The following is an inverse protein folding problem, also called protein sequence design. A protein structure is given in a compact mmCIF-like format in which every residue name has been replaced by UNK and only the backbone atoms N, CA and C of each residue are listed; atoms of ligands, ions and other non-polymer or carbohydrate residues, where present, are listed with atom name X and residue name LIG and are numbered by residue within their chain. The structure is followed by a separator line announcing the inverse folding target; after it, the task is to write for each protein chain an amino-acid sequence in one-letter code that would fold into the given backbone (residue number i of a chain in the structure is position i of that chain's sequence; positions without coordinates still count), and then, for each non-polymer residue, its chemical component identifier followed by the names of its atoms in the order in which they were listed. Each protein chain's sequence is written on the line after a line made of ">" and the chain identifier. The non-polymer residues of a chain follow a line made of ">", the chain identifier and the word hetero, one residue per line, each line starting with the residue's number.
data_IF_242558232110
#
_entry.id   IF_242558232110
#
_cell.length_a   1.000
_cell.length_b   1.000
_cell.length_c   1.000
_cell.angle_alpha   90.00
_cell.angle_beta   90.00
_cell.angle_gamma   90.00
#
_symmetry.space_group_name_H-M   'P 1'
#
loop_
_entity.id
_entity.type
_entity.pdbx_description
1 polymer ?
#
# COMPACT_ATOMS: atom_id res chain seq x y z
N UNK A 1 -20.24 -12.11 12.26
CA UNK A 1 -20.17 -10.81 11.37
C UNK A 1 -20.22 -9.14 11.35
N UNK A 2 -20.18 -8.69 12.77
CA UNK A 2 -21.00 -7.30 12.51
C UNK A 2 -18.80 -6.69 13.17
N UNK A 3 -18.05 -7.67 13.53
CA UNK A 3 -16.71 -7.44 13.74
C UNK A 3 -15.88 -7.55 12.58
N UNK A 4 -15.90 -8.44 11.62
CA UNK A 4 -15.41 -8.33 10.14
C UNK A 4 -15.91 -7.00 9.30
N UNK A 5 -16.96 -6.66 9.65
CA UNK A 5 -17.25 -5.32 8.49
C UNK A 5 -16.43 -4.10 9.15
N UNK A 6 -16.43 -4.40 10.46
CA UNK A 6 -15.72 -2.82 11.02
C UNK A 6 -14.24 -2.72 10.93
N UNK A 7 -13.99 -4.12 10.99
CA UNK A 7 -12.45 -4.47 10.32
C UNK A 7 -11.88 -3.80 9.03
N UNK A 8 -12.89 -4.44 7.98
CA UNK A 8 -12.66 -4.58 6.45
C UNK A 8 -13.29 -2.88 6.37
N UNK A 9 -14.27 -1.96 6.89
CA UNK A 9 -14.40 -0.31 6.90
C UNK A 9 -13.27 0.83 6.98
N UNK A 10 -12.42 0.28 8.13
CA UNK A 10 -10.88 0.53 8.37
C UNK A 10 -9.97 0.31 7.74
N UNK A 11 -9.70 -1.06 6.83
CA UNK A 11 -8.89 -0.80 5.70
C UNK A 11 -9.27 -0.72 4.16
N UNK A 12 -10.69 -0.18 4.39
CA UNK A 12 -11.15 0.49 2.95
C UNK A 12 -10.77 2.30 3.16
N UNK A 13 -11.10 2.80 4.33
CA UNK A 13 -10.65 3.96 4.71
C UNK A 13 -9.28 4.06 4.73
N UNK A 14 -8.03 3.29 5.00
CA UNK A 14 -7.08 3.21 4.95
C UNK A 14 -6.75 3.22 2.92
N UNK A 15 -7.37 2.43 2.26
CA UNK A 15 -6.94 2.34 1.08
C UNK A 15 -7.21 3.79 0.70
N UNK A 16 -8.67 4.77 0.99
CA UNK A 16 -8.90 5.66 0.48
C UNK A 16 -7.83 6.75 0.77
N UNK A 17 -7.76 6.61 1.70
CA UNK A 17 -6.41 7.72 2.22
C UNK A 17 -5.15 7.50 1.51
N UNK A 18 -4.59 6.37 1.44
CA UNK A 18 -3.22 6.20 0.63
C UNK A 18 -3.65 6.71 -1.11
N UNK A 19 -4.83 6.39 -1.02
CA UNK A 19 -4.74 7.06 -2.81
C UNK A 19 -5.06 8.46 -2.89
N UNK A 20 -5.45 9.20 -2.12
CA UNK A 20 -5.68 10.24 -2.30
C UNK A 20 -4.09 11.21 -1.89
N UNK A 21 -3.13 10.30 -0.94
CA UNK A 21 -2.32 10.85 -1.08
C UNK A 21 -0.64 10.52 -1.93
N UNK A 22 -1.20 9.40 -2.62
CA UNK A 22 -0.38 8.96 -3.77
C UNK A 22 -0.56 10.00 -5.00
N UNK A 23 -2.09 10.42 -5.08
CA UNK A 23 -2.43 10.71 -6.19
C UNK A 23 -1.56 12.68 -6.14
N UNK A 24 -1.56 13.15 -4.90
CA UNK A 24 -0.90 14.10 -4.98
C UNK A 24 0.43 14.84 -4.85
N UNK A 25 0.98 13.01 -4.37
CA UNK A 25 2.36 13.18 -4.43
C UNK A 25 2.58 12.76 -6.11
N UNK A 26 2.14 12.31 -6.64
CA UNK A 26 2.68 12.05 -8.26
C UNK A 26 2.01 12.96 -8.89
N UNK A 27 1.01 13.81 -8.65
CA UNK A 27 0.61 14.69 -9.14
C UNK A 27 2.04 15.88 -9.12
N UNK A 28 2.20 15.65 -8.06
CA UNK A 28 3.58 17.30 -7.72
C UNK A 28 4.48 16.38 -8.15
N UNK A 29 4.99 15.35 -8.42
CA UNK A 29 6.19 14.75 -9.22
C UNK A 29 6.31 14.97 -10.12
N UNK A 30 4.96 14.83 -11.24
CA UNK A 30 4.72 15.32 -12.47
C UNK A 30 4.87 16.40 -13.02
N UNK A 31 4.30 17.46 -12.08
CA UNK A 31 4.31 18.81 -12.43
C UNK A 31 5.34 19.27 -12.57
N UNK A 32 6.52 18.75 -11.71
CA UNK A 32 7.70 19.50 -11.98
C UNK A 32 8.46 18.82 -12.66
N UNK A 33 8.26 17.87 -13.56
CA UNK A 33 9.05 17.09 -14.72
C UNK A 33 8.61 17.87 -16.38
N UNK A 34 9.53 17.32 -16.93
CA UNK A 34 9.71 18.00 -18.50
C UNK A 34 8.30 17.48 -19.22
N UNK A 35 7.59 16.34 -18.19
CA UNK A 35 6.40 15.69 -18.79
C UNK A 35 5.35 16.07 -18.25
N UNK A 36 5.55 17.00 -17.49
CA UNK A 36 4.54 18.20 -16.71
C UNK A 36 2.40 18.25 -17.69
N UNK A 37 2.82 18.05 -19.09
CA UNK A 37 1.57 18.29 -19.67
C UNK A 37 0.63 16.86 -19.91
N UNK A 38 0.90 16.07 -19.26
CA UNK A 38 0.32 14.40 -18.94
C UNK A 38 -0.06 14.43 -17.62
N UNK A 39 0.59 15.02 -16.55
CA UNK A 39 1.12 14.59 -15.07
C UNK A 39 -0.26 14.43 -14.66
N UNK A 40 -1.42 14.66 -15.03
CA UNK A 40 -2.74 14.31 -14.01
C UNK A 40 -3.39 12.82 -14.52
N UNK A 41 -3.24 12.30 -15.78
CA UNK A 41 -3.66 11.66 -16.19
C UNK A 41 -2.75 10.55 -15.83
N UNK A 42 -1.34 10.47 -15.75
CA UNK A 42 -0.40 9.65 -15.77
C UNK A 42 -0.40 9.47 -14.29
N UNK A 43 -0.62 10.45 -13.19
CA UNK A 43 -0.34 10.27 -11.50
C UNK A 43 -2.07 9.47 -11.66
N UNK A 44 -3.21 10.00 -11.68
CA UNK A 44 -4.36 9.47 -11.89
C UNK A 44 -4.42 7.72 -11.94
N UNK A 45 -4.17 7.06 -13.52
CA UNK A 45 -3.64 6.02 -13.76
C UNK A 45 -2.91 5.50 -12.95
N UNK A 46 -1.76 5.91 -12.03
CA UNK A 46 -0.90 4.99 -11.47
C UNK A 46 -1.70 4.51 -10.03
N UNK A 47 -2.28 5.89 -9.45
CA UNK A 47 -3.52 5.87 -8.39
C UNK A 47 -4.18 4.65 -8.25
N UNK A 48 -4.75 4.59 -9.85
CA UNK A 48 -5.80 3.54 -10.06
C UNK A 48 -5.31 1.98 -9.78
N UNK A 49 -4.60 1.98 -10.75
CA UNK A 49 -3.61 0.44 -10.75
C UNK A 49 -2.84 0.45 -9.37
N UNK A 50 -2.83 1.14 -8.37
CA UNK A 50 -1.94 1.11 -7.28
C UNK A 50 -2.86 0.46 -5.96
N UNK A 51 -4.23 1.59 -6.18
CA UNK A 51 -6.06 1.00 -5.59
C UNK A 51 -6.43 -0.45 -5.74
N UNK A 52 -6.10 -0.71 -6.66
CA UNK A 52 -6.37 -1.76 -7.35
C UNK A 52 -6.08 -3.08 -6.61
N UNK A 53 -4.62 -3.11 -6.49
CA UNK A 53 -3.50 -4.01 -6.35
C UNK A 53 -3.57 -3.76 -4.67
N UNK A 54 -3.89 -2.42 -4.26
CA UNK A 54 -4.02 -2.71 -2.85
C UNK A 54 -5.20 -3.11 -1.78
N UNK A 55 -6.18 -2.90 -3.19
CA UNK A 55 -7.09 -3.76 -2.88
C UNK A 55 -7.60 -5.51 -2.97
N UNK A 56 -6.50 -6.01 -3.62
CA UNK A 56 -6.99 -7.48 -4.03
C UNK A 56 -5.93 -8.12 -3.02
N UNK A 57 -4.98 -7.32 -2.89
CA UNK A 57 -3.73 -7.77 -2.29
C UNK A 57 -2.99 -7.58 -0.82
N UNK A 58 -3.43 -5.87 -0.91
CA UNK A 58 -2.45 -4.91 0.11
C UNK A 58 -3.98 -5.42 1.25
N UNK A 59 -5.28 -5.23 1.10
CA UNK A 59 -6.05 -5.43 2.24
C UNK A 59 -5.98 -7.11 2.49
N UNK A 60 -6.25 -8.25 2.28
CA UNK A 60 -6.05 -9.22 2.43
C UNK A 60 -4.62 -9.68 3.69
N UNK A 61 -3.77 -8.87 2.87
CA UNK A 61 -2.27 -9.25 3.83
C UNK A 61 -2.81 -8.30 4.96
N UNK A 62 -3.06 -7.47 5.24
CA UNK A 62 -3.49 -6.49 6.23
C UNK A 62 -4.28 -7.14 7.14
N UNK A 63 -5.40 -8.02 6.72
CA UNK A 63 -6.24 -8.88 7.63
C UNK A 63 -5.66 -10.16 8.19
N UNK A 64 -4.89 -10.53 7.48
CA UNK A 64 -3.72 -11.58 7.76
C UNK A 64 -2.64 -11.20 8.92
N UNK A 65 -1.87 -10.03 9.08
CA UNK A 65 -1.30 -9.26 9.38
C UNK A 65 -1.57 -9.45 10.87
N UNK A 66 -3.31 -8.68 11.01
CA UNK A 66 -3.66 -8.50 11.58
C UNK A 66 -3.49 -9.70 12.70
N UNK A 67 -4.17 -11.09 12.55
CA UNK A 67 -4.72 -11.93 12.62
C UNK A 67 -3.44 -12.96 13.29
N UNK A 68 -2.55 -12.86 12.34
CA UNK A 68 -1.00 -13.14 13.24
C UNK A 68 -0.51 -12.33 14.20
N UNK A 69 -0.28 -11.08 14.33
CA UNK A 69 0.17 -10.65 15.37
C UNK A 69 -0.86 -10.18 16.75
N UNK A 70 -2.06 -10.15 16.68
CA UNK A 70 -2.64 -9.55 17.81
C UNK A 70 -1.92 -9.80 19.20
N UNK A 71 -1.58 -10.72 19.29
CA UNK A 71 -0.78 -11.12 20.77
C UNK A 71 0.49 -11.09 20.69
N UNK A 72 1.47 -10.70 19.75
CA UNK A 72 2.96 -10.55 19.46
C UNK A 72 3.14 -9.03 20.00
N UNK A 73 4.65 -8.87 21.44
CA UNK A 73 5.32 -8.15 21.70
C UNK A 73 5.65 -7.23 19.83
N UNK A 74 5.49 -5.61 20.09
CA UNK A 74 5.81 -4.82 19.14
C UNK A 74 5.06 -5.31 18.00
N UNK A 75 3.41 -5.68 18.08
CA UNK A 75 2.72 -5.84 16.96
C UNK A 75 2.62 -5.28 15.66
N UNK A 76 3.00 -3.98 15.82
CA UNK A 76 3.31 -2.86 14.66
C UNK A 76 4.32 -2.92 14.04
N UNK A 77 5.62 -3.55 14.37
CA UNK A 77 6.91 -4.45 13.90
C UNK A 77 6.25 -4.86 12.62
N UNK A 78 6.12 -6.06 13.65
CA UNK A 78 5.54 -7.48 12.60
C UNK A 78 5.04 -7.01 11.84
N UNK A 79 3.57 -6.72 11.82
CA UNK A 79 2.60 -5.94 10.72
C UNK A 79 3.84 -5.09 9.61
N UNK A 80 4.41 -4.48 9.96
CA UNK A 80 5.58 -3.76 8.98
C UNK A 80 5.67 -5.09 8.11
N UNK A 81 6.61 -5.89 8.77
CA UNK A 81 7.38 -6.58 7.95
C UNK A 81 6.44 -7.84 7.21
N UNK A 82 5.57 -8.16 7.57
CA UNK A 82 4.26 -8.86 6.86
C UNK A 82 3.59 -8.25 5.17
N UNK A 83 3.35 -6.58 5.87
CA UNK A 83 2.95 -6.05 4.64
C UNK A 83 4.57 -5.30 3.92
N UNK A 84 5.41 -5.14 4.26
CA UNK A 84 6.56 -4.96 3.28
C UNK A 84 7.19 -6.16 2.92
N UNK A 85 6.82 -7.31 3.01
CA UNK A 85 6.87 -9.11 2.53
C UNK A 85 5.98 -8.78 1.49
N UNK A 86 5.28 -8.94 1.70
CA UNK A 86 3.65 -8.59 1.20
C UNK A 86 4.01 -7.57 -0.32
N UNK A 87 4.49 -6.54 -0.20
CA UNK A 87 4.62 -5.06 -0.92
C UNK A 87 5.74 -5.39 -2.27
N UNK A 88 6.81 -6.23 -1.84
CA UNK A 88 8.21 -6.33 -2.44
C UNK A 88 7.89 -7.22 -3.17
N UNK A 89 7.02 -8.83 -2.50
CA UNK A 89 6.64 -10.00 -3.06
C UNK A 89 5.92 -10.37 -4.38
N UNK A 90 4.54 -9.19 -4.51
CA UNK A 90 3.77 -9.22 -5.60
C UNK A 90 4.32 -8.55 -6.86
N UNK A 91 5.39 -7.39 -6.67
CA UNK A 91 6.05 -6.89 -7.61
C UNK A 91 7.18 -7.60 -8.38
N UNK A 92 8.12 -8.32 -7.57
CA UNK A 92 8.97 -8.94 -7.74
C UNK A 92 8.56 -10.27 -8.45
N UNK A 93 7.75 -11.07 -8.30
CA UNK A 93 6.88 -11.84 -9.01
C UNK A 93 5.88 -11.47 -10.63
N UNK A 94 5.66 -10.47 -10.38
CA UNK A 94 4.83 -9.65 -11.89
C UNK A 94 6.36 -9.16 -13.03
N UNK A 95 6.94 -8.71 -12.54
CA UNK A 95 8.01 -8.44 -12.82
C UNK A 95 9.70 -9.06 -12.53
N UNK A 96 9.37 -10.60 -12.59
CA UNK A 96 10.57 -11.36 -12.57
C UNK A 96 11.68 -11.15 -13.57
N UNK A 97 11.25 -10.44 -14.63
CA UNK A 97 12.11 -10.26 -15.89
C UNK A 97 13.39 -9.45 -15.70
N UNK A 98 12.24 -7.78 -15.17
CA UNK A 98 13.00 -6.49 -14.78
C UNK A 98 14.28 -6.69 -13.69
N UNK A 99 13.91 -7.82 -12.54
CA UNK A 99 14.94 -7.76 -11.29
C UNK A 99 16.32 -8.75 -11.81
N UNK A 100 15.87 -9.87 -13.11
CA UNK A 100 17.22 -10.37 -13.30
C UNK A 100 17.88 -9.59 -14.20
N UNK A 101 17.42 -8.15 -14.97
CA UNK A 101 18.00 -7.14 -15.69
C UNK A 101 18.41 -6.22 -14.87
N UNK A 102 18.49 -5.90 -13.43
CA UNK A 102 18.74 -5.48 -12.71
C UNK A 102 17.85 -3.75 -12.35
N UNK A 103 16.77 -3.40 -12.94
CA UNK A 103 15.49 -3.12 -12.49
C UNK A 103 14.47 -2.96 -11.40
N UNK A 104 14.89 -2.12 -9.93
CA UNK A 104 14.20 -2.67 -9.50
C UNK A 104 13.18 -1.46 -8.73
N UNK A 105 12.80 -0.74 -9.44
CA UNK A 105 11.79 0.60 -9.76
C UNK A 105 10.68 -0.04 -9.49
N UNK A 106 9.64 -1.25 -9.49
CA UNK A 106 8.67 -2.01 -9.83
C UNK A 106 8.47 -2.40 -7.98
N UNK A 107 9.52 -2.99 -7.93
CA UNK A 107 9.58 -3.48 -6.33
C UNK A 107 9.62 -2.66 -5.01
N UNK A 108 10.77 -1.76 -5.65
CA UNK A 108 10.61 -0.31 -4.61
C UNK A 108 9.41 0.33 -4.66
N UNK A 109 8.61 0.15 -6.14
CA UNK A 109 6.97 1.11 -5.70
C UNK A 109 6.17 0.50 -4.78
N UNK A 110 6.55 -0.83 -5.06
CA UNK A 110 5.41 -1.71 -3.88
C UNK A 110 5.83 -1.71 -2.41
N UNK A 111 7.36 -1.55 -2.12
CA UNK A 111 7.69 -1.25 -0.76
C UNK A 111 6.95 -0.31 -0.19
N UNK A 112 6.98 1.19 -1.31
CA UNK A 112 7.04 2.12 -0.67
C UNK A 112 5.21 2.82 -0.45
N UNK A 113 4.33 1.67 -1.71
CA UNK A 113 2.98 1.62 -1.08
C UNK A 113 2.68 0.72 -0.08
N UNK A 114 3.26 -0.55 0.25
CA UNK A 114 3.12 -1.01 1.51
C UNK A 114 3.50 -0.48 2.97
N UNK A 115 4.12 0.30 2.48
CA UNK A 115 5.02 1.25 4.34
C UNK A 115 3.62 2.27 4.34
N UNK A 116 3.16 2.98 3.08
CA UNK A 116 2.33 3.89 3.31
C UNK A 116 1.16 3.56 3.88
N UNK A 117 0.29 1.83 3.14
CA UNK A 117 -0.64 1.61 3.34
C UNK A 117 -0.45 0.68 5.10
N UNK A 118 0.40 0.12 5.38
CA UNK A 118 0.79 -0.49 6.85
C UNK A 118 0.90 1.25 7.72
N UNK A 119 2.18 2.41 7.21
CA UNK A 119 1.28 3.36 8.14
C UNK A 119 0.11 3.70 8.52
N UNK A 120 -0.78 4.20 7.68
CA UNK A 120 -1.90 4.81 7.68
C UNK A 120 -2.84 3.64 8.24
N UNK A 121 -2.46 2.47 7.94
CA UNK A 121 -3.91 1.32 8.54
C UNK A 121 -3.14 1.18 10.18
N UNK A 122 -2.22 1.23 10.77
CA UNK A 122 -1.61 1.46 12.21
C UNK A 122 -2.08 2.60 12.64
N UNK A 123 -1.96 3.59 11.97
CA UNK A 123 -2.65 4.70 12.41
C UNK A 123 -3.98 4.55 13.17
N UNK A 124 -4.59 4.49 11.62
CA UNK A 124 -5.96 4.40 12.09
C UNK A 124 -6.67 3.40 13.12
N UNK A 125 -5.80 2.25 13.26
CA UNK A 125 -6.29 1.54 14.41
C UNK A 125 -5.58 1.82 16.40
N UNK A 126 -4.65 2.55 15.95
CA UNK A 126 -4.63 3.20 17.00
C UNK A 126 -5.70 4.38 17.55
N UNK A 127 -6.24 5.48 16.78
CA UNK A 127 -7.05 6.25 16.49
C UNK A 127 -8.44 5.72 17.06
N UNK A 128 -8.80 4.56 16.66
CA UNK A 128 -9.78 3.83 17.18
C UNK A 128 -9.96 2.92 18.25
N UNK A 129 -8.68 2.84 18.52
CA UNK A 129 -8.55 1.94 19.94
C UNK A 129 -9.02 0.37 19.37
N UNK A 130 -8.41 -0.07 18.05
CA UNK A 130 -8.99 -1.39 17.31
C UNK A 130 -7.80 -2.18 17.62
#
# INVERSE_FOLDING_TARGET
>A
MKKLWVILKAKFLALLIITIIQYFLLLWLYSISPHSHEASLLAFSFVLITAFIVLIYGVPISVLSDYLTQKKYLRWLWAFLIHSTGGALLPALLWFDDIKEGRYLWVLWGLISAFLFWLIDELLKMFRKI
#
